data_IF_212566131008
#
_entry.id   IF_212566131008
#
_cell.length_a   1.000
_cell.length_b   1.000
_cell.length_c   1.000
_cell.angle_alpha   90.00
_cell.angle_beta   90.00
_cell.angle_gamma   90.00
#
_symmetry.space_group_name_H-M   'P 1'
#
loop_
_entity.id
_entity.type
_entity.pdbx_description
1 polymer ?
#
# COMPACT_ATOMS: atom_id res chain seq x y z
N UNK A 1 -29.45 25.80 -20.48
CA UNK A 1 -28.31 25.95 -19.65
C UNK A 1 -27.63 24.13 -19.40
N UNK A 2 -26.82 24.45 -20.89
CA UNK A 2 -26.32 22.94 -20.84
C UNK A 2 -24.94 22.48 -20.08
N UNK A 3 -24.93 21.77 -19.24
CA UNK A 3 -23.64 21.28 -18.84
C UNK A 3 -22.85 20.71 -19.33
N UNK A 4 -21.76 20.93 -19.64
CA UNK A 4 -20.58 20.85 -21.01
C UNK A 4 -19.35 19.86 -19.55
N UNK A 5 -19.28 18.59 -19.76
CA UNK A 5 -18.02 18.27 -18.94
C UNK A 5 -16.82 18.50 -19.41
N UNK A 6 -15.98 18.57 -18.42
CA UNK A 6 -14.43 19.12 -18.95
C UNK A 6 -13.40 18.01 -17.91
N UNK A 7 -12.41 17.33 -18.44
CA UNK A 7 -12.16 16.55 -18.07
C UNK A 7 -10.61 17.54 -17.31
N UNK A 8 -9.84 17.13 -16.18
CA UNK A 8 -8.68 17.60 -16.13
C UNK A 8 -7.29 17.05 -17.17
N UNK A 9 -6.81 18.10 -16.85
CA UNK A 9 -5.33 17.65 -18.10
C UNK A 9 -4.46 16.40 -17.69
N UNK A 10 -4.18 16.60 -16.12
CA UNK A 10 -3.41 15.55 -15.57
C UNK A 10 -4.19 14.49 -15.14
N UNK A 11 -5.02 14.49 -14.87
CA UNK A 11 -5.62 13.26 -13.84
C UNK A 11 -7.01 12.79 -14.82
N UNK A 12 -7.27 13.37 -15.79
CA UNK A 12 -8.68 13.21 -16.59
C UNK A 12 -9.91 12.95 -15.35
N UNK A 13 -9.56 13.43 -13.98
CA UNK A 13 -10.93 13.26 -13.20
C UNK A 13 -11.83 14.42 -13.13
N UNK A 14 -13.02 14.22 -13.21
CA UNK A 14 -13.62 15.36 -13.10
C UNK A 14 -13.98 16.32 -11.26
N UNK A 15 -13.31 17.60 -11.83
CA UNK A 15 -13.27 18.38 -10.09
C UNK A 15 -14.81 19.04 -9.80
N UNK A 16 -15.06 18.29 -8.64
CA UNK A 16 -16.20 18.38 -8.46
C UNK A 16 -16.52 19.72 -7.56
N UNK A 17 -14.93 20.67 -7.89
CA UNK A 17 -15.41 22.16 -7.10
C UNK A 17 -14.95 23.28 -7.68
N UNK A 18 -14.81 23.50 -9.02
CA UNK A 18 -14.34 24.31 -9.76
C UNK A 18 -15.62 25.28 -10.43
N UNK A 19 -15.66 26.42 -9.74
CA UNK A 19 -16.99 27.48 -10.27
C UNK A 19 -16.09 27.87 -10.93
N UNK A 20 -14.79 28.18 -11.41
CA UNK A 20 -14.24 28.54 -12.81
C UNK A 20 -13.05 28.11 -12.70
N UNK A 21 -12.36 27.46 -13.03
CA UNK A 21 -11.00 27.05 -12.86
C UNK A 21 -10.13 28.10 -13.94
N UNK A 22 -9.40 28.77 -14.06
CA UNK A 22 -8.36 29.30 -14.39
C UNK A 22 -7.99 28.64 -15.56
N UNK A 23 -7.52 29.35 -17.01
CA UNK A 23 -7.00 28.10 -17.52
C UNK A 23 -5.49 27.93 -17.12
N UNK A 24 -4.93 26.60 -17.21
CA UNK A 24 -3.14 26.49 -16.82
C UNK A 24 -1.63 27.41 -17.88
N UNK A 25 -2.40 28.65 -17.68
CA UNK A 25 -1.59 29.53 -18.44
C UNK A 25 -0.13 30.66 -17.30
N UNK A 26 0.53 30.70 -17.97
CA UNK A 26 1.38 31.05 -17.17
C UNK A 26 0.82 32.56 -16.09
N UNK A 27 -0.20 32.94 -16.79
CA UNK A 27 -0.80 34.34 -15.74
C UNK A 27 -1.64 33.81 -14.84
N UNK A 28 -1.40 32.22 -14.47
CA UNK A 28 -2.80 32.00 -13.42
C UNK A 28 -1.65 31.74 -12.79
N UNK A 29 -2.04 32.29 -11.19
CA UNK A 29 -0.86 31.67 -9.73
C UNK A 29 -1.05 30.24 -9.47
N UNK A 30 -1.85 29.52 -10.13
CA UNK A 30 -1.93 27.90 -9.86
C UNK A 30 -1.03 27.05 -10.87
N UNK A 31 -0.23 27.91 -11.96
CA UNK A 31 0.47 27.27 -13.28
C UNK A 31 1.29 26.09 -12.95
N UNK A 32 0.72 25.18 -13.60
CA UNK A 32 1.76 24.08 -13.61
C UNK A 32 2.69 23.64 -14.59
N UNK A 33 4.06 24.12 -14.88
CA UNK A 33 4.78 23.72 -16.22
C UNK A 33 4.49 22.42 -16.01
N UNK A 34 4.33 21.86 -17.99
CA UNK A 34 3.53 20.20 -18.00
C UNK A 34 5.05 19.52 -18.56
N UNK A 35 5.80 20.29 -18.46
CA UNK A 35 7.54 19.52 -18.24
C UNK A 35 7.85 19.53 -17.01
N UNK A 36 7.59 20.00 -15.72
CA UNK A 36 8.11 19.42 -14.79
C UNK A 36 8.04 17.97 -14.50
N UNK A 37 9.00 17.47 -14.43
CA UNK A 37 8.57 15.67 -13.31
C UNK A 37 8.29 16.28 -12.18
N UNK A 38 6.81 15.35 -11.86
CA UNK A 38 6.52 15.61 -10.33
C UNK A 38 7.67 15.45 -9.57
N UNK A 39 8.02 16.54 -8.78
CA UNK A 39 8.71 16.06 -7.58
C UNK A 39 8.01 14.62 -6.63
N UNK A 40 8.57 14.63 -6.36
CA UNK A 40 7.92 13.30 -6.10
C UNK A 40 8.63 13.17 -4.31
N UNK A 41 7.22 13.90 -3.51
CA UNK A 41 8.40 13.58 -2.07
C UNK A 41 8.57 12.59 -1.47
N UNK A 42 9.34 12.25 -1.38
CA UNK A 42 9.89 10.83 -0.13
C UNK A 42 8.53 11.69 1.13
N UNK A 43 7.38 11.23 0.98
CA UNK A 43 6.40 10.73 1.81
C UNK A 43 6.87 10.30 3.03
N UNK A 44 7.92 10.34 3.39
CA UNK A 44 8.51 10.13 5.09
C UNK A 44 7.76 9.21 5.92
N UNK A 45 7.90 8.55 6.50
CA UNK A 45 7.38 7.72 7.48
C UNK A 45 6.71 8.45 8.47
N UNK A 46 5.85 9.35 8.54
CA UNK A 46 5.04 10.00 9.77
C UNK A 46 4.78 8.76 10.94
N UNK A 47 5.84 8.58 11.09
CA UNK A 47 6.26 7.89 12.63
C UNK A 47 6.41 8.72 13.01
N UNK A 48 6.70 9.74 14.09
CA UNK A 48 7.38 10.43 14.99
C UNK A 48 8.18 9.91 15.76
N UNK A 49 8.46 8.57 16.23
CA UNK A 49 9.35 7.63 17.34
C UNK A 49 9.96 6.96 16.63
N UNK A 50 10.03 6.59 15.37
CA UNK A 50 11.23 5.62 15.24
C UNK A 50 12.80 5.86 15.46
N UNK A 51 12.85 4.93 16.93
CA UNK A 51 14.35 5.33 16.97
C UNK A 51 15.11 4.84 16.19
N UNK A 52 16.43 5.67 16.59
CA UNK A 52 17.62 4.99 15.84
C UNK A 52 17.91 3.23 15.51
N UNK A 53 17.76 2.84 16.84
CA UNK A 53 17.15 1.64 17.40
C UNK A 53 16.67 0.61 15.77
N UNK A 54 15.51 1.05 14.70
CA UNK A 54 14.96 0.66 13.91
C UNK A 54 15.44 0.58 12.37
N UNK A 55 16.52 1.66 11.99
CA UNK A 55 17.36 1.94 11.07
C UNK A 55 18.29 0.89 11.54
N UNK A 56 18.91 0.61 12.51
CA UNK A 56 20.24 0.25 12.76
C UNK A 56 19.55 -1.67 12.40
N UNK A 57 18.48 -1.78 13.32
CA UNK A 57 17.84 -3.25 12.62
C UNK A 57 17.82 -3.34 11.38
N UNK A 58 17.08 -2.48 10.37
CA UNK A 58 16.90 -2.42 8.79
C UNK A 58 18.48 -2.56 8.41
N UNK A 59 19.26 -2.22 8.82
CA UNK A 59 20.76 -2.30 8.23
C UNK A 59 21.29 -3.47 8.31
N UNK A 60 21.23 -3.96 9.60
CA UNK A 60 21.76 -5.31 10.11
C UNK A 60 21.01 -6.59 9.19
N UNK A 61 19.33 -6.20 8.92
CA UNK A 61 18.63 -7.49 8.25
C UNK A 61 19.10 -7.23 6.73
N UNK A 62 19.87 -6.51 6.20
CA UNK A 62 20.45 -6.48 5.19
C UNK A 62 21.70 -7.46 4.53
N UNK A 63 22.41 -7.39 5.97
CA UNK A 63 23.71 -8.72 5.97
C UNK A 63 22.73 -10.01 5.59
N UNK A 64 21.62 -10.06 6.02
CA UNK A 64 21.53 -11.47 6.37
C UNK A 64 20.33 -11.60 5.42
N UNK A 65 20.17 -10.89 4.24
CA UNK A 65 19.06 -11.25 3.29
C UNK A 65 20.49 -10.97 2.15
N UNK A 66 20.18 -12.39 1.12
CA UNK A 66 21.37 -12.23 -0.12
C UNK A 66 20.81 -11.21 -1.12
N UNK A 67 19.56 -10.96 -1.62
CA UNK A 67 19.41 -9.89 -2.76
C UNK A 67 19.63 -8.58 -1.76
N UNK A 68 19.19 -8.21 -0.53
CA UNK A 68 19.44 -6.91 -0.13
C UNK A 68 21.31 -6.70 -0.17
N UNK A 69 21.41 -7.47 0.69
CA UNK A 69 23.44 -7.71 0.68
C UNK A 69 24.02 -7.10 -0.71
N UNK A 70 23.64 -7.58 -2.10
CA UNK A 70 23.93 -7.52 -3.21
C UNK A 70 24.16 -6.43 -3.65
N UNK A 71 22.32 -5.58 -3.07
CA UNK A 71 21.78 -4.73 -3.85
C UNK A 71 22.88 -3.24 -3.17
N UNK A 72 22.94 -3.41 -1.48
CA UNK A 72 23.66 -2.85 -1.18
C UNK A 72 25.66 -2.52 -1.48
N UNK A 73 25.66 -3.79 -1.39
CA UNK A 73 27.39 -3.65 -2.31
C UNK A 73 27.47 -3.10 -3.73
N UNK A 74 26.08 -2.89 -4.51
CA UNK A 74 26.74 -2.67 -6.07
C UNK A 74 26.00 -1.34 -5.58
N UNK A 75 24.86 -0.93 -5.15
CA UNK A 75 24.93 0.92 -4.91
C UNK A 75 25.90 1.35 -4.07
N UNK A 76 26.86 0.67 -3.14
CA UNK A 76 27.20 1.45 -2.33
C UNK A 76 28.95 2.06 -2.82
N UNK A 77 29.14 1.21 -3.76
CA UNK A 77 30.49 1.06 -4.73
C UNK A 77 30.18 1.75 -6.06
N UNK A 78 29.40 2.40 -6.18
CA UNK A 78 28.66 2.52 -8.00
C UNK A 78 29.63 1.70 -8.83
N UNK A 79 29.60 0.61 -8.61
CA UNK A 79 30.10 -0.14 -9.51
C UNK A 79 29.27 -1.32 -10.37
N UNK A 80 29.14 -1.41 -11.53
CA UNK A 80 28.34 -2.10 -12.39
C UNK A 80 28.29 -3.96 -12.66
N UNK A 81 28.51 -4.06 -11.19
CA UNK A 81 29.35 -5.84 -11.44
C UNK A 81 28.32 -6.36 -11.64
N UNK A 82 28.64 -6.51 -13.33
CA UNK A 82 27.30 -7.77 -14.10
C UNK A 82 27.07 -9.06 -13.67
N UNK A 83 28.13 -9.56 -13.15
CA UNK A 83 27.83 -11.13 -12.40
C UNK A 83 27.42 -10.77 -11.32
N UNK A 84 27.90 -10.00 -10.03
CA UNK A 84 26.98 -9.91 -8.99
C UNK A 84 25.18 -9.60 -8.87
N UNK A 85 25.13 -8.60 -10.27
CA UNK A 85 23.87 -8.02 -10.66
C UNK A 85 22.65 -9.20 -11.07
N UNK A 86 23.74 -10.21 -11.77
CA UNK A 86 22.92 -11.46 -12.34
C UNK A 86 22.73 -12.73 -11.16
N UNK A 87 23.18 -12.56 -10.49
CA UNK A 87 22.75 -13.17 -9.06
C UNK A 87 21.50 -12.80 -8.28
N UNK A 88 20.99 -11.86 -8.52
CA UNK A 88 19.80 -11.42 -8.50
C UNK A 88 18.15 -12.62 -8.48
N UNK A 89 17.17 -12.22 -7.18
CA UNK A 89 16.44 -13.13 -7.72
C UNK A 89 15.84 -12.06 -8.87
N UNK A 90 14.44 -12.92 -9.77
CA UNK A 90 14.22 -12.03 -11.16
C UNK A 90 13.73 -10.95 -10.72
N UNK A 91 12.55 -11.36 -9.23
CA UNK A 91 11.72 -9.99 -8.85
C UNK A 91 12.68 -8.54 -8.77
N UNK A 92 13.29 -8.73 -8.04
CA UNK A 92 14.77 -8.08 -7.35
C UNK A 92 15.58 -7.53 -8.51
N UNK A 93 16.31 -8.49 -9.35
CA UNK A 93 16.71 -8.22 -10.98
C UNK A 93 16.16 -7.10 -11.67
N UNK A 94 14.56 -7.87 -11.91
CA UNK A 94 13.71 -6.69 -12.64
C UNK A 94 14.05 -5.49 -12.35
N UNK A 95 13.51 -5.40 -11.12
CA UNK A 95 13.51 -3.79 -10.42
C UNK A 95 14.71 -3.18 -10.49
N UNK A 96 15.96 -3.70 -10.27
CA UNK A 96 17.20 -3.16 -10.36
C UNK A 96 17.96 -2.74 -12.08
N UNK A 97 17.64 -3.58 -13.08
CA UNK A 97 17.52 -3.14 -14.34
C UNK A 97 16.86 -2.08 -14.82
N UNK A 98 15.60 -1.64 -13.86
CA UNK A 98 15.26 -0.74 -14.08
C UNK A 98 15.14 0.79 -13.51
N UNK A 99 16.71 0.74 -12.87
CA UNK A 99 16.78 1.45 -12.01
C UNK A 99 15.65 2.26 -10.92
N UNK A 100 15.43 1.17 -10.46
CA UNK A 100 14.21 1.59 -9.18
C UNK A 100 14.85 1.51 -7.85
N UNK A 101 16.13 0.82 -7.12
CA UNK A 101 16.55 1.18 -6.22
C UNK A 101 17.53 2.23 -6.05
N UNK A 102 17.54 3.17 -4.61
CA UNK A 102 18.53 3.96 -4.34
C UNK A 102 19.15 3.61 -3.24
N UNK A 103 20.51 3.73 -2.82
CA UNK A 103 20.91 3.91 -1.53
C UNK A 103 21.22 4.91 -0.94
N UNK A 104 20.72 4.83 0.26
CA UNK A 104 20.98 6.36 0.90
C UNK A 104 21.06 5.92 2.64
N UNK A 105 22.17 6.71 3.35
CA UNK A 105 22.38 6.54 4.60
C UNK A 105 22.33 4.86 5.18
N UNK A 106 22.72 3.66 4.35
CA UNK A 106 22.62 2.58 4.03
C UNK A 106 21.58 2.22 4.01
N UNK A 107 20.23 2.81 3.67
CA UNK A 107 18.98 2.48 3.92
C UNK A 107 19.15 1.99 2.37
N UNK A 108 18.26 0.70 2.08
CA UNK A 108 17.71 0.49 0.56
C UNK A 108 16.21 1.33 0.67
N UNK A 109 16.07 1.84 -0.67
CA UNK A 109 14.95 2.55 -0.66
C UNK A 109 14.40 2.05 -2.37
N UNK A 110 13.14 1.59 -2.96
CA UNK A 110 12.77 1.27 -4.01
C UNK A 110 11.83 2.58 -4.55
N UNK A 111 11.96 2.95 -5.56
CA UNK A 111 11.51 3.90 -6.67
C UNK A 111 9.92 3.35 -7.53
N UNK A 112 8.85 3.66 -7.38
CA UNK A 112 8.10 3.44 -8.35
C UNK A 112 7.59 4.58 -8.83
N UNK A 113 6.59 4.86 -9.68
CA UNK A 113 6.34 5.92 -11.00
C UNK A 113 5.90 6.77 -9.78
N UNK A 114 5.26 6.95 -8.69
CA UNK A 114 4.86 8.14 -7.48
C UNK A 114 5.29 7.83 -6.19
N UNK A 115 6.28 7.16 -5.84
CA UNK A 115 6.40 6.94 -4.51
C UNK A 115 8.07 6.66 -4.45
N UNK A 116 8.86 6.93 -3.29
CA UNK A 116 10.07 6.01 -3.35
C UNK A 116 10.38 5.84 -1.82
N UNK A 117 10.36 4.62 -1.40
CA UNK A 117 9.96 3.76 -0.01
C UNK A 117 10.84 3.14 0.44
N UNK A 118 10.71 3.05 1.70
CA UNK A 118 11.92 2.38 2.02
C UNK A 118 11.82 0.59 2.16
N UNK A 119 13.27 -0.37 2.03
CA UNK A 119 13.00 -1.12 1.31
C UNK A 119 13.18 -2.63 2.61
N UNK A 120 12.45 -2.96 2.62
CA UNK A 120 12.04 -4.03 4.16
C UNK A 120 12.74 -5.77 3.24
N UNK A 121 13.53 -6.63 4.08
CA UNK A 121 14.13 -8.19 3.84
C UNK A 121 13.66 -8.77 5.32
N UNK A 122 13.87 -8.03 6.24
CA UNK A 122 13.06 -8.90 7.24
C UNK A 122 11.71 -9.30 7.43
N UNK A 123 11.41 -10.53 7.65
CA UNK A 123 9.94 -10.85 8.23
C UNK A 123 9.60 -10.11 9.45
N UNK A 124 10.21 -9.96 10.44
CA UNK A 124 10.04 -9.51 11.63
C UNK A 124 9.98 -7.98 11.61
N UNK A 125 10.60 -7.00 10.65
CA UNK A 125 10.20 -5.99 10.28
C UNK A 125 8.99 -5.55 9.65
N UNK A 126 8.90 -6.07 8.68
CA UNK A 126 7.53 -6.29 7.63
C UNK A 126 6.24 -6.68 8.78
N UNK A 127 6.53 -7.52 9.06
CA UNK A 127 5.24 -8.19 10.74
C UNK A 127 4.59 -6.57 11.54
N UNK A 128 6.52 -6.38 11.55
CA UNK A 128 6.20 -4.79 12.62
C UNK A 128 5.13 -4.19 12.36
N UNK A 129 5.42 -3.53 10.82
CA UNK A 129 4.94 -2.70 10.17
C UNK A 129 3.57 -2.91 10.12
N UNK A 130 3.35 -4.29 9.16
CA UNK A 130 1.85 -4.79 9.19
C UNK A 130 1.05 -4.53 10.21
N UNK A 131 1.51 -4.66 11.28
CA UNK A 131 0.84 -4.41 12.71
C UNK A 131 0.52 -3.43 13.09
N UNK A 132 1.67 -2.53 12.61
CA UNK A 132 1.46 -1.16 13.14
C UNK A 132 0.17 -0.03 12.05
N UNK A 133 0.30 -0.78 10.83
CA UNK A 133 -0.64 -0.11 9.71
C UNK A 133 -1.66 -0.50 10.21
N UNK A 134 -2.29 -1.53 10.52
CA UNK A 134 -3.50 -2.15 10.87
C UNK A 134 -3.97 -2.78 12.02
N UNK A 135 -3.52 -2.70 13.10
CA UNK A 135 -3.93 -2.93 14.27
C UNK A 135 -3.89 -1.70 15.56
N UNK A 136 -2.93 -0.84 14.82
CA UNK A 136 -3.05 0.25 16.02
C UNK A 136 -4.15 0.87 15.97
N UNK A 137 -4.57 1.24 17.39
CA UNK A 137 -5.48 2.03 18.11
C UNK A 137 -5.87 3.79 16.84
N UNK A 138 -4.62 4.35 16.67
CA UNK A 138 -4.49 5.59 15.87
C UNK A 138 -5.28 5.17 14.47
N UNK A 139 -4.82 3.97 13.94
CA UNK A 139 -4.67 3.63 12.89
C UNK A 139 -6.61 3.56 12.23
N UNK A 140 -7.12 3.11 13.17
CA UNK A 140 -8.66 2.97 13.07
C UNK A 140 -9.02 1.85 12.29
N UNK A 141 -8.79 1.11 12.86
CA UNK A 141 -8.77 -0.63 11.87
C UNK A 141 -9.29 -0.56 10.75
N UNK A 142 -8.72 -0.09 9.52
CA UNK A 142 -8.55 0.04 8.65
C UNK A 142 -8.94 -1.06 7.64
N UNK A 143 -9.76 -0.39 6.37
CA UNK A 143 -10.53 -1.61 5.84
C UNK A 143 -8.83 -1.95 4.86
N UNK A 144 -8.83 -3.52 4.32
CA UNK A 144 -7.79 -3.85 3.40
C UNK A 144 -7.33 -2.85 2.41
N UNK A 145 -8.06 -2.44 1.73
CA UNK A 145 -7.37 -1.04 0.81
C UNK A 145 -6.66 0.30 1.70
N UNK A 146 -7.47 0.53 2.94
CA UNK A 146 -6.85 1.62 3.08
C UNK A 146 -5.12 1.23 3.69
N UNK A 147 -5.49 0.15 4.32
CA UNK A 147 -3.91 -0.25 4.86
C UNK A 147 -2.65 -0.63 3.53
N UNK A 148 -3.42 -1.27 2.60
CA UNK A 148 -2.53 -1.04 1.28
C UNK A 148 -2.18 -0.03 1.17
N UNK A 149 -3.16 1.62 0.77
CA UNK A 149 -2.95 3.11 0.41
C UNK A 149 -1.46 3.47 1.27
N UNK A 150 -1.59 3.23 2.45
CA UNK A 150 -0.18 3.42 3.96
C UNK A 150 0.67 2.34 3.31
N UNK A 151 0.65 1.44 3.29
CA UNK A 151 2.06 0.49 3.27
C UNK A 151 3.06 0.87 1.68
N UNK A 152 1.95 1.53 0.52
CA UNK A 152 2.02 1.38 -0.57
C UNK A 152 3.55 2.75 -0.48
N UNK A 153 2.88 3.52 0.10
CA UNK A 153 3.68 4.97 0.62
C UNK A 153 4.88 4.67 1.83
N UNK A 154 4.89 3.87 1.99
CA UNK A 154 5.55 3.80 3.22
C UNK A 154 6.93 2.83 3.23
N UNK A 155 6.55 1.63 2.57
CA UNK A 155 7.56 0.67 2.13
C UNK A 155 7.29 -0.12 1.44
N UNK A 156 8.42 -0.99 1.08
CA UNK A 156 8.04 -2.03 0.26
C UNK A 156 9.20 -3.06 -0.24
N UNK A 157 8.83 -4.79 -0.54
CA UNK A 157 9.57 -5.95 -0.66
C UNK A 157 8.53 -6.81 -1.44
N UNK A 158 9.62 -7.66 -1.87
CA UNK A 158 8.34 -8.50 -2.86
C UNK A 158 7.17 -9.26 -2.16
N UNK A 159 6.16 -9.16 -3.50
CA UNK A 159 5.11 -9.60 -2.60
C UNK A 159 4.55 -8.95 -1.80
N UNK A 160 4.56 -7.55 -1.64
CA UNK A 160 3.85 -6.99 -0.28
C UNK A 160 2.60 -6.63 -0.17
N UNK A 161 1.67 -6.50 -1.44
CA UNK A 161 0.34 -6.48 -1.47
C UNK A 161 -0.52 -7.79 -1.25
N UNK A 162 0.89 -9.04 -1.49
CA UNK A 162 -0.19 -10.46 -1.28
C UNK A 162 -0.21 -10.50 0.62
N UNK A 163 0.76 -10.21 1.27
CA UNK A 163 0.89 -10.55 2.68
C UNK A 163 0.25 -9.35 3.79
N UNK A 164 -0.30 -7.87 2.84
CA UNK A 164 -1.38 -6.99 3.32
C UNK A 164 -2.57 -7.97 3.33
N UNK A 165 -2.82 -8.16 2.35
CA UNK A 165 -3.87 -9.09 2.01
C UNK A 165 -4.43 -10.41 3.26
N UNK A 166 -3.16 -10.99 2.69
CA UNK A 166 -3.07 -12.53 4.21
C UNK A 166 -3.23 -11.92 5.79
N UNK A 167 -2.62 -10.34 6.06
CA UNK A 167 -2.56 -9.97 7.41
C UNK A 167 -4.00 -9.45 7.38
N UNK A 168 -4.75 -9.23 6.92
CA UNK A 168 -6.19 -8.62 6.98
C UNK A 168 -6.78 -9.70 6.99
N UNK A 169 -6.18 -10.54 6.01
CA UNK A 169 -7.35 -11.56 6.18
C UNK A 169 -7.83 -12.96 7.54
N UNK A 170 -5.90 -12.55 8.25
CA UNK A 170 -5.77 -12.93 9.47
C UNK A 170 -6.25 -12.48 10.93
N UNK A 171 -6.56 -11.43 10.74
CA UNK A 171 -7.20 -10.72 11.62
C UNK A 171 -8.33 -10.94 12.43
N UNK A 172 -8.81 -11.65 13.27
CA UNK A 172 -9.27 -12.21 14.54
C UNK A 172 -10.77 -11.11 14.32
N UNK A 173 -10.34 -9.87 14.81
CA UNK A 173 -10.78 -8.18 15.22
C UNK A 173 -11.63 -7.89 14.08
N UNK A 174 -10.98 -8.09 13.00
CA UNK A 174 -11.58 -7.07 11.64
C UNK A 174 -12.54 -8.46 11.10
N UNK A 175 -12.30 -9.79 10.95
CA UNK A 175 -13.25 -10.66 10.77
C UNK A 175 -14.96 -10.33 11.21
N UNK A 176 -14.30 -10.71 12.60
CA UNK A 176 -15.58 -10.81 13.31
C UNK A 176 -16.40 -9.09 13.14
N UNK A 177 -15.71 -8.14 13.12
CA UNK A 177 -16.52 -6.95 12.79
C UNK A 177 -17.03 -7.03 11.50
N UNK A 178 -16.34 -7.23 10.84
CA UNK A 178 -16.70 -7.31 9.11
C UNK A 178 -18.20 -7.85 9.40
N UNK A 179 -19.44 -7.14 8.71
CA UNK A 179 -20.73 -7.40 8.30
C UNK A 179 -20.14 -8.43 7.17
N UNK A 180 -20.76 -9.82 7.21
CA UNK A 180 -21.08 -10.96 6.08
C UNK A 180 -21.69 -10.40 5.07
N UNK A 181 -20.92 -9.47 3.98
CA UNK A 181 -21.69 -9.18 2.49
C UNK A 181 -21.89 -10.42 1.53
N UNK A 182 -23.24 -10.94 2.00
CA UNK A 182 -23.57 -11.52 1.16
C UNK A 182 -24.99 -11.37 0.90
N UNK A 183 -26.11 -12.49 0.26
CA UNK A 183 -27.01 -12.51 0.21
C UNK A 183 -27.80 -12.59 1.25
N UNK A 184 -28.48 -12.21 1.61
CA UNK A 184 -29.72 -12.67 2.97
C UNK A 184 -29.92 -14.15 3.24
N UNK A 185 -29.76 -14.74 4.10
CA UNK A 185 -29.87 -16.09 4.36
C UNK A 185 -31.13 -16.36 3.85
N UNK A 186 -31.04 -16.66 2.75
CA UNK A 186 -32.30 -17.94 1.74
C UNK A 186 -33.25 -16.60 1.57
N UNK A 187 -34.66 -16.83 1.04
CA UNK A 187 -35.68 -16.49 0.99
C UNK A 187 -36.27 -17.19 2.40
N UNK A 188 -37.51 -16.28 3.25
CA UNK A 188 -37.97 -16.31 4.46
C UNK A 188 -38.92 -17.68 3.94
N UNK A 189 -38.59 -19.56 4.35
CA UNK A 189 -39.16 -20.77 4.01
C UNK A 189 -40.39 -20.85 4.56
N UNK A 190 -41.52 -20.75 3.43
CA UNK A 190 -43.06 -20.90 4.01
C UNK A 190 -43.03 -22.51 4.81
N UNK A 191 -43.96 -22.25 6.32
CA UNK A 191 -43.57 -23.20 6.74
C UNK A 191 -45.21 -23.79 6.26
N UNK A 192 -45.44 -25.08 6.21
CA UNK A 192 -46.68 -25.76 5.93
C UNK A 192 -47.90 -25.06 6.74
N UNK A 193 -48.81 -25.14 6.61
CA UNK A 193 -50.10 -24.22 7.54
C UNK A 193 -50.38 -26.16 8.11
N UNK A 194 -50.61 -26.12 9.05
CA UNK A 194 -51.05 -27.34 9.72
C UNK A 194 -52.76 -27.09 9.42
N UNK A 195 -53.10 -28.62 9.14
CA UNK A 195 -54.23 -29.18 8.25
C UNK A 195 -55.38 -29.71 9.50
N UNK A 196 -54.64 -29.60 10.24
CA UNK A 196 -55.39 -30.40 11.45
C UNK A 196 -55.60 -29.66 12.69
N UNK A 197 -56.42 -29.62 13.72
CA UNK A 197 -56.36 -29.02 15.00
C UNK A 197 -55.37 -29.97 15.94
N UNK A 198 -54.38 -28.90 16.53
CA UNK A 198 -53.52 -29.33 17.68
C UNK A 198 -52.47 -30.04 16.71
N UNK A 199 -51.94 -29.77 15.43
CA UNK A 199 -50.92 -30.68 14.73
C UNK A 199 -49.73 -30.18 14.94
N UNK A 200 -49.20 -28.73 14.87
CA UNK A 200 -47.96 -28.09 14.99
C UNK A 200 -48.53 -27.19 16.66
N UNK A 201 -47.63 -27.26 17.84
CA UNK A 201 -47.99 -26.39 18.96
C UNK A 201 -46.49 -25.79 19.01
N UNK A 202 -46.24 -24.41 19.17
CA UNK A 202 -45.14 -23.49 19.41
C UNK A 202 -45.41 -23.08 20.83
N UNK A 203 -44.41 -23.33 21.48
CA UNK A 203 -44.32 -22.95 23.12
C UNK A 203 -42.96 -21.63 23.04
N UNK A 204 -42.69 -20.46 23.30
CA UNK A 204 -41.65 -19.71 23.71
C UNK A 204 -41.40 -20.12 25.28
#
# INVERSE_FOLDING_TARGET
>A
MTIVHKAGNIHKNSDGLSRWALPNTPDNPAYVPTSAEPQIPIEGINITDVGTEFFEEVRESYKQDKNCHILTALLDKDCKDVALANSLDDIWKTSYDNGRFHLFDGILYHRSKHTCVMVLCSRMLINTILIEFHDNIYSGNLSEDRTMERIKTCAWWPSWRKNVIENCHSCDRCQKAKKATGKRFGLMIHIQEPITPWEVVHMD
#
